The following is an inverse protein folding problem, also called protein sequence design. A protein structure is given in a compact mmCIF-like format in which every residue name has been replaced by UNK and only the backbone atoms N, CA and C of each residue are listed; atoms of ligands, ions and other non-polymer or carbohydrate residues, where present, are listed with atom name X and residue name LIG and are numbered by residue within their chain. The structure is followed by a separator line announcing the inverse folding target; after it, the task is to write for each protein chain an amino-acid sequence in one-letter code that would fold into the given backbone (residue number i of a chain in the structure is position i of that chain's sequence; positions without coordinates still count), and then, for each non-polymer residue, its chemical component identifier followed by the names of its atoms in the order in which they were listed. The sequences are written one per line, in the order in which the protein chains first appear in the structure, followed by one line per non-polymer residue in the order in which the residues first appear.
data_IF_783674146286
#
_entry.id   IF_783674146286
#
_cell.length_a   1.000
_cell.length_b   1.000
_cell.length_c   1.000
_cell.angle_alpha   90.00
_cell.angle_beta   90.00
_cell.angle_gamma   90.00
#
_symmetry.space_group_name_H-M   'P 1'
#
loop_
_entity.id
_entity.type
_entity.pdbx_description
1 polymer ?
#
# COMPACT_ATOMS: atom_id res chain seq x y z
N UNK A 1 19.75 -31.48 -112.22
CA UNK A 1 19.97 -32.94 -112.77
C UNK A 1 18.83 -33.35 -111.09
N UNK A 2 17.83 -33.50 -111.21
CA UNK A 2 16.88 -34.49 -110.15
C UNK A 2 16.15 -33.00 -109.50
N UNK A 3 14.94 -33.02 -109.04
CA UNK A 3 13.92 -32.93 -109.38
C UNK A 3 12.60 -33.16 -108.10
N UNK A 4 11.47 -32.10 -108.16
CA UNK A 4 10.21 -32.74 -107.01
C UNK A 4 10.53 -31.49 -106.90
N UNK A 5 8.87 -31.12 -107.88
CA UNK A 5 7.81 -30.83 -107.74
C UNK A 5 7.05 -30.09 -106.54
N UNK A 6 5.78 -29.03 -106.66
CA UNK A 6 4.33 -28.68 -106.61
C UNK A 6 4.08 -28.96 -105.09
N UNK A 7 3.31 -27.78 -104.85
CA UNK A 7 2.20 -26.80 -104.12
C UNK A 7 2.43 -26.45 -102.80
N UNK A 8 0.61 -25.76 -103.03
CA UNK A 8 0.44 -25.04 -102.25
C UNK A 8 0.19 -25.20 -100.62
N UNK A 9 0.39 -24.15 -99.73
CA UNK A 9 0.01 -24.10 -98.15
C UNK A 9 0.11 -22.58 -97.41
N UNK A 10 -0.96 -22.37 -97.40
CA UNK A 10 -1.58 -20.79 -96.61
C UNK A 10 -0.48 -20.46 -95.45
N UNK A 11 -0.39 -19.28 -95.14
CA UNK A 11 -0.40 -18.85 -94.37
C UNK A 11 0.67 -17.19 -93.96
N UNK A 12 0.37 -16.14 -93.92
CA UNK A 12 0.53 -15.33 -92.87
C UNK A 12 0.71 -13.75 -93.16
N UNK A 13 0.26 -13.08 -93.60
CA UNK A 13 0.93 -11.80 -93.47
C UNK A 13 1.11 -10.90 -92.50
N UNK A 14 2.69 -10.41 -92.01
CA UNK A 14 3.19 -9.89 -91.02
C UNK A 14 3.02 -8.34 -90.96
N UNK A 15 1.79 -8.12 -90.33
CA UNK A 15 0.97 -6.85 -90.39
C UNK A 15 2.06 -6.23 -89.80
N UNK A 16 3.04 -5.16 -89.84
CA UNK A 16 3.70 -3.83 -89.16
C UNK A 16 2.56 -3.53 -88.25
N UNK A 17 2.89 -3.67 -86.91
CA UNK A 17 1.71 -3.10 -86.29
C UNK A 17 2.47 -1.81 -85.59
N UNK A 18 2.63 -0.30 -86.83
CA UNK A 18 3.29 1.10 -86.75
C UNK A 18 1.98 1.74 -85.25
N UNK A 19 3.57 1.60 -84.83
CA UNK A 19 3.21 2.37 -83.15
C UNK A 19 3.01 3.46 -83.33
N UNK A 20 1.29 4.07 -82.79
CA UNK A 20 0.99 5.74 -82.95
C UNK A 20 1.99 5.96 -81.80
N UNK A 21 2.59 7.15 -82.10
CA UNK A 21 3.03 8.46 -81.59
C UNK A 21 2.09 9.34 -81.45
N UNK A 22 1.32 9.56 -80.17
CA UNK A 22 0.25 10.39 -79.99
C UNK A 22 1.44 11.85 -80.82
N UNK A 23 0.22 11.99 -81.89
CA UNK A 23 0.67 13.55 -82.05
C UNK A 23 -0.56 14.63 -81.90
N UNK A 24 -0.98 14.46 -80.52
CA UNK A 24 -2.16 15.46 -79.92
C UNK A 24 -1.98 17.04 -80.04
N UNK A 25 -2.80 17.71 -80.68
CA UNK A 25 -2.88 19.40 -80.84
C UNK A 25 -2.31 19.50 -79.00
N UNK A 26 -1.50 20.69 -79.31
CA UNK A 26 -0.46 21.42 -78.07
C UNK A 26 -1.50 21.77 -77.04
N UNK A 27 -3.00 22.43 -77.08
CA UNK A 27 -3.59 22.16 -76.19
C UNK A 27 -3.87 20.90 -75.00
N UNK A 28 -4.21 19.75 -75.69
CA UNK A 28 -4.26 18.76 -74.21
C UNK A 28 -2.58 18.09 -74.35
N UNK A 29 -1.70 18.98 -74.79
CA UNK A 29 -0.69 18.85 -74.11
C UNK A 29 -1.18 19.72 -72.52
N UNK A 30 -0.49 21.03 -73.11
CA UNK A 30 -0.76 21.68 -71.82
C UNK A 30 -1.90 21.55 -70.66
N UNK A 31 -3.24 21.12 -71.23
CA UNK A 31 -3.93 20.90 -70.44
C UNK A 31 -3.65 19.67 -69.13
N UNK A 32 -3.06 18.61 -69.89
CA UNK A 32 -2.35 17.00 -68.86
C UNK A 32 -1.67 17.78 -67.71
N UNK A 33 -0.58 19.03 -68.46
CA UNK A 33 0.31 19.32 -67.41
C UNK A 33 -0.25 20.60 -66.41
N UNK A 34 -1.38 21.01 -66.47
CA UNK A 34 -2.06 21.71 -65.37
C UNK A 34 -2.81 21.23 -64.34
N UNK A 35 -3.36 19.89 -64.98
CA UNK A 35 -3.98 19.30 -64.28
C UNK A 35 -2.63 18.25 -63.39
N UNK A 36 -1.85 18.01 -63.53
CA UNK A 36 -0.43 17.41 -62.97
C UNK A 36 -0.06 18.70 -62.19
N UNK A 37 0.25 20.31 -62.53
CA UNK A 37 0.35 20.84 -61.46
C UNK A 37 -0.44 21.08 -60.22
N UNK A 38 -1.76 21.22 -60.45
CA UNK A 38 -2.60 21.64 -59.67
C UNK A 38 -3.42 20.27 -59.25
N UNK A 39 -2.71 19.04 -59.05
CA UNK A 39 -3.13 17.70 -58.65
C UNK A 39 -1.93 17.64 -57.35
N UNK A 40 -0.56 18.04 -58.32
CA UNK A 40 0.30 17.84 -56.74
C UNK A 40 0.26 19.10 -56.00
N UNK A 41 -0.51 20.39 -56.35
CA UNK A 41 -0.50 21.06 -55.30
C UNK A 41 -1.57 21.18 -54.74
N UNK A 42 -2.40 20.53 -54.90
CA UNK A 42 -3.75 19.84 -54.06
C UNK A 42 -3.44 19.23 -53.14
N UNK A 43 -2.14 18.15 -53.53
CA UNK A 43 -2.08 17.33 -52.20
C UNK A 43 -1.18 18.00 -51.51
N UNK A 44 0.17 18.52 -51.88
CA UNK A 44 0.76 19.81 -51.24
C UNK A 44 -0.25 20.44 -49.70
N UNK A 45 -0.85 20.78 -50.55
CA UNK A 45 -1.98 21.94 -49.65
C UNK A 45 -3.10 20.97 -48.58
N UNK A 46 -3.31 19.95 -48.96
CA UNK A 46 -4.02 18.96 -48.12
C UNK A 46 -3.01 18.01 -47.31
N UNK A 47 -2.14 17.83 -47.69
CA UNK A 47 -0.73 17.51 -46.77
C UNK A 47 -0.82 18.43 -45.91
N UNK A 48 -0.34 19.80 -45.48
CA UNK A 48 0.13 20.82 -44.89
C UNK A 48 -1.02 20.71 -44.27
N UNK A 49 -2.23 21.11 -44.52
CA UNK A 49 -3.43 21.28 -43.46
C UNK A 49 -3.47 20.34 -42.61
N UNK A 50 -3.06 18.76 -42.91
CA UNK A 50 -3.02 18.25 -41.92
C UNK A 50 -1.97 17.92 -40.99
N UNK A 51 -1.22 18.21 -41.82
CA UNK A 51 -0.01 18.46 -40.96
C UNK A 51 -0.29 20.09 -39.19
N UNK A 52 -0.67 20.91 -40.15
CA UNK A 52 -0.99 21.63 -39.01
C UNK A 52 -1.78 21.08 -37.76
N UNK A 53 -3.09 20.88 -38.63
CA UNK A 53 -4.13 19.86 -37.31
C UNK A 53 -3.57 19.00 -36.20
N UNK A 54 -2.73 18.47 -36.78
CA UNK A 54 -1.97 17.60 -36.10
C UNK A 54 -1.21 17.99 -35.26
N UNK A 55 -0.65 19.86 -35.48
CA UNK A 55 0.27 20.41 -34.79
C UNK A 55 -0.52 21.08 -33.83
N UNK A 56 -2.25 21.62 -34.15
CA UNK A 56 -2.71 22.60 -33.26
C UNK A 56 -3.41 21.42 -32.17
N UNK A 57 -3.32 20.20 -32.55
CA UNK A 57 -4.09 19.40 -31.36
C UNK A 57 -2.77 18.56 -30.42
N UNK A 58 -1.54 18.95 -31.28
CA UNK A 58 -0.39 18.61 -29.89
C UNK A 58 -0.18 19.76 -29.21
N UNK A 59 -0.38 20.48 -29.71
CA UNK A 59 0.03 21.93 -28.69
C UNK A 59 -1.19 22.09 -28.12
N UNK A 60 -2.50 21.51 -28.08
CA UNK A 60 -3.66 21.21 -27.16
C UNK A 60 -3.16 20.41 -25.84
N UNK A 61 -2.93 19.36 -26.23
CA UNK A 61 -2.68 18.26 -25.92
C UNK A 61 -1.48 18.63 -24.74
N UNK A 62 -0.59 19.20 -25.06
CA UNK A 62 0.18 19.82 -24.14
C UNK A 62 0.07 20.46 -23.23
N UNK A 63 -0.99 21.67 -23.81
CA UNK A 63 -1.20 22.54 -22.48
C UNK A 63 -1.98 22.26 -21.95
N UNK A 64 -3.13 21.23 -22.14
CA UNK A 64 -4.21 20.35 -21.28
C UNK A 64 -3.36 19.55 -19.80
N UNK A 65 -2.53 19.10 -20.67
CA UNK A 65 -1.63 18.25 -19.61
C UNK A 65 -0.92 18.75 -18.79
N UNK A 66 -0.18 19.93 -19.18
CA UNK A 66 0.53 21.14 -18.33
C UNK A 66 -0.35 21.31 -16.94
N UNK A 67 -1.60 21.97 -17.87
CA UNK A 67 -2.91 22.31 -16.72
C UNK A 67 -3.20 21.41 -15.49
N UNK A 68 -3.40 20.10 -16.05
CA UNK A 68 -3.69 18.88 -15.66
C UNK A 68 -2.56 18.42 -14.19
N UNK A 69 -1.26 18.99 -14.84
CA UNK A 69 -0.37 18.34 -13.93
C UNK A 69 -0.53 19.48 -12.76
N UNK A 70 -0.49 21.02 -12.71
CA UNK A 70 -0.37 21.75 -12.04
C UNK A 70 -1.73 22.01 -11.32
N UNK A 71 -3.02 21.55 -11.73
CA UNK A 71 -3.94 21.30 -11.14
C UNK A 71 -4.19 19.95 -9.92
N UNK A 72 -2.88 19.14 -10.30
CA UNK A 72 -2.89 17.61 -9.60
C UNK A 72 -2.00 18.35 -7.97
N UNK A 73 -0.79 19.09 -8.61
CA UNK A 73 0.26 19.51 -7.84
C UNK A 73 -1.15 20.69 -7.03
N UNK A 74 -1.16 21.06 -7.42
CA UNK A 74 -2.51 22.11 -6.04
C UNK A 74 -3.09 21.36 -5.15
N UNK A 75 -4.52 20.13 -5.98
CA UNK A 75 -4.89 19.58 -4.92
C UNK A 75 -3.95 18.96 -4.00
N UNK A 76 -2.74 18.50 -4.11
CA UNK A 76 -1.61 17.81 -3.08
C UNK A 76 -1.46 18.81 -2.56
N UNK A 77 -1.07 19.92 -2.45
CA UNK A 77 -0.77 21.54 -1.78
C UNK A 77 -1.64 21.72 -0.96
N UNK A 78 -3.66 21.58 -1.69
CA UNK A 78 -4.17 21.76 -1.02
C UNK A 78 -4.38 20.99 0.48
N UNK A 79 -4.05 19.31 0.68
CA UNK A 79 -4.51 18.14 1.27
C UNK A 79 -3.26 18.29 2.17
N UNK A 80 -2.00 18.75 2.03
CA UNK A 80 -1.03 18.75 3.12
C UNK A 80 -1.41 20.21 3.51
N UNK A 81 -1.73 21.36 3.50
CA UNK A 81 -2.37 22.44 4.05
C UNK A 81 -3.21 21.79 5.20
N UNK A 82 -4.63 20.98 4.46
CA UNK A 82 -5.74 20.64 5.09
C UNK A 82 -5.25 19.56 6.22
N UNK A 83 -4.27 19.25 6.06
CA UNK A 83 -3.47 18.08 7.33
C UNK A 83 -2.68 18.89 8.44
N UNK A 84 -1.77 20.18 7.43
CA UNK A 84 -0.87 20.85 8.72
C UNK A 84 -2.14 21.62 9.64
N UNK A 85 -3.05 22.26 9.05
CA UNK A 85 -4.27 23.20 9.99
C UNK A 85 -4.84 22.70 11.10
N UNK A 86 -5.08 21.17 10.58
CA UNK A 86 -5.50 20.10 11.58
C UNK A 86 -5.17 20.00 12.41
N UNK A 87 -4.96 20.44 14.19
CA UNK A 87 -4.42 20.29 15.14
C UNK A 87 -4.77 19.52 16.58
N UNK A 88 -5.89 19.35 16.19
CA UNK A 88 -6.52 18.19 17.32
C UNK A 88 -5.77 16.79 17.89
N UNK A 89 -6.35 16.30 18.80
CA UNK A 89 -5.51 15.29 19.98
C UNK A 89 -5.75 13.76 18.71
N UNK A 90 -6.68 13.96 17.99
CA UNK A 90 -7.60 13.08 17.63
C UNK A 90 -7.86 12.45 15.70
N UNK A 91 -7.33 11.77 15.08
CA UNK A 91 -7.59 11.74 13.82
C UNK A 91 -8.89 10.63 13.34
N UNK A 92 -10.00 11.21 12.72
CA UNK A 92 -11.54 10.26 12.89
C UNK A 92 -11.97 11.01 11.09
N UNK A 93 -12.54 10.13 10.34
CA UNK A 93 -13.65 10.29 9.19
C UNK A 93 -14.21 11.19 9.30
N UNK A 94 -15.06 11.92 10.27
CA UNK A 94 -15.89 12.96 10.14
C UNK A 94 -14.99 14.15 10.08
N UNK A 95 -13.97 14.64 9.93
CA UNK A 95 -12.68 15.39 10.04
C UNK A 95 -12.82 16.09 8.26
N UNK A 96 -12.36 17.40 8.73
CA UNK A 96 -12.66 17.86 7.04
C UNK A 96 -11.70 17.69 6.44
N UNK A 97 -10.18 16.74 6.68
CA UNK A 97 -9.34 16.44 5.92
C UNK A 97 -10.26 15.20 5.11
N UNK A 98 -10.65 14.70 5.97
CA UNK A 98 -11.68 12.69 5.48
C UNK A 98 -12.79 13.43 4.37
N UNK A 99 -13.36 14.78 4.30
CA UNK A 99 -14.31 14.82 3.72
C UNK A 99 -14.26 15.26 2.17
N UNK A 100 -14.78 14.63 1.46
CA UNK A 100 -14.83 15.01 -0.38
C UNK A 100 -14.43 16.80 -0.57
N UNK A 101 -13.60 17.43 -1.50
CA UNK A 101 -13.84 19.22 -1.61
C UNK A 101 -13.34 18.94 -3.23
N UNK A 102 -13.97 19.65 -3.29
CA UNK A 102 -14.21 20.24 -5.42
C UNK A 102 -13.33 21.88 -4.95
N UNK A 103 -12.61 22.35 -5.76
CA UNK A 103 -12.19 23.80 -5.64
C UNK A 103 -11.42 24.06 -7.81
N UNK A 104 -12.23 25.37 -7.40
CA UNK A 104 -11.47 25.70 -9.43
C UNK A 104 -10.28 26.31 -9.07
N UNK A 105 -9.74 26.53 -9.96
CA UNK A 105 -8.08 27.44 -10.12
C UNK A 105 -8.24 27.50 -11.69
N UNK A 106 -8.07 29.07 -11.86
CA UNK A 106 -8.26 29.31 -13.00
C UNK A 106 -9.26 28.99 -13.89
N UNK A 107 -9.25 28.32 -15.26
CA UNK A 107 -9.65 27.37 -16.22
C UNK A 107 -9.97 26.36 -15.95
N UNK A 108 -9.62 25.35 -14.76
CA UNK A 108 -9.54 24.35 -14.15
C UNK A 108 -9.89 24.49 -12.93
N UNK A 109 -10.81 22.73 -12.78
CA UNK A 109 -10.80 22.01 -11.63
C UNK A 109 -10.41 21.21 -11.11
N UNK A 110 -9.71 20.82 -9.33
CA UNK A 110 -9.16 19.18 -9.28
C UNK A 110 -10.72 19.18 -7.98
N UNK A 111 -10.54 17.56 -7.77
CA UNK A 111 -11.05 16.81 -6.87
C UNK A 111 -10.23 16.28 -5.92
N UNK A 112 -11.06 16.48 -4.53
CA UNK A 112 -10.04 15.03 -3.77
C UNK A 112 -11.22 14.48 -3.27
N UNK A 113 -11.87 13.81 -3.71
CA UNK A 113 -12.89 13.05 -3.74
C UNK A 113 -13.07 11.58 -3.56
N UNK A 114 -13.38 10.79 -2.10
CA UNK A 114 -13.12 9.25 -2.02
C UNK A 114 -13.94 8.50 -3.20
N UNK A 115 -15.31 9.40 -3.78
CA UNK A 115 -15.61 9.09 -4.91
C UNK A 115 -16.43 10.16 -5.94
N UNK A 116 -15.08 10.55 -6.68
CA UNK A 116 -15.42 11.97 -7.38
C UNK A 116 -16.31 11.93 -7.86
N UNK A 117 -17.28 10.74 -8.30
CA UNK A 117 -18.48 10.78 -9.03
C UNK A 117 -19.46 9.99 -8.27
N UNK A 118 -20.57 10.40 -7.63
CA UNK A 118 -21.52 9.81 -7.19
C UNK A 118 -22.66 9.03 -8.39
N UNK A 119 -22.26 8.17 -9.41
CA UNK A 119 -23.07 7.39 -10.05
C UNK A 119 -22.68 6.49 -11.03
N UNK A 120 -22.29 4.93 -10.82
CA UNK A 120 -22.14 3.81 -11.35
C UNK A 120 -21.60 4.12 -12.89
N UNK A 121 -20.41 4.27 -12.82
CA UNK A 121 -19.72 4.30 -14.21
C UNK A 121 -18.85 2.98 -13.87
N UNK A 122 -18.88 1.83 -14.54
CA UNK A 122 -18.02 0.67 -14.06
C UNK A 122 -16.62 0.98 -14.91
N UNK A 123 -16.26 1.87 -14.47
CA UNK A 123 -14.62 1.48 -14.62
C UNK A 123 -14.07 2.11 -13.28
N UNK A 124 -13.04 1.32 -13.21
CA UNK A 124 -12.03 1.31 -11.75
C UNK A 124 -11.24 2.65 -11.85
N UNK A 125 -11.85 4.02 -11.60
CA UNK A 125 -11.16 5.62 -12.00
C UNK A 125 -10.97 5.29 -10.17
N UNK A 126 -9.51 5.39 -10.68
CA UNK A 126 -8.67 5.70 -8.75
C UNK A 126 -9.20 6.35 -8.10
N UNK A 127 -9.68 6.26 -6.64
CA UNK A 127 -9.81 7.19 -5.63
C UNK A 127 -8.76 8.13 -5.26
N UNK A 128 -9.42 9.49 -5.71
CA UNK A 128 -8.22 10.39 -5.52
C UNK A 128 -8.87 11.17 -4.29
N UNK A 129 -7.91 10.77 -3.32
CA UNK A 129 -8.48 11.53 -1.59
C UNK A 129 -7.45 11.51 -0.74
N UNK A 130 -7.65 12.17 0.41
CA UNK A 130 -6.72 11.66 1.72
C UNK A 130 -6.89 9.97 2.19
N UNK A 131 -6.65 9.82 2.19
CA UNK A 131 -7.10 8.15 3.28
C UNK A 131 -5.95 8.17 4.48
N UNK A 132 -6.60 7.28 5.21
CA UNK A 132 -5.76 6.64 6.38
C UNK A 132 -5.63 5.24 6.40
N UNK A 133 -4.02 5.45 5.77
CA UNK A 133 -3.30 3.89 5.69
C UNK A 133 -3.01 3.50 7.53
N UNK A 134 -3.33 3.64 8.19
CA UNK A 134 -2.66 3.55 9.27
C UNK A 134 -4.04 2.83 9.83
N UNK A 135 -5.22 2.45 8.86
CA UNK A 135 -6.54 1.96 9.63
C UNK A 135 -6.78 0.29 8.98
N UNK A 136 -5.42 0.17 7.34
CA UNK A 136 -4.70 -0.94 7.03
C UNK A 136 -3.75 -1.45 7.35
N UNK A 137 -3.30 -2.63 7.03
CA UNK A 137 -2.54 -3.70 7.16
C UNK A 137 -0.97 -3.79 6.83
N UNK A 138 -0.03 -3.28 6.80
CA UNK A 138 1.00 -3.01 6.34
C UNK A 138 1.55 -4.83 6.26
N UNK A 139 1.80 -4.65 4.90
CA UNK A 139 2.57 -6.24 4.83
C UNK A 139 3.57 -6.71 4.77
N UNK A 140 4.24 -5.58 5.33
CA UNK A 140 6.14 -5.26 5.38
C UNK A 140 6.37 -5.21 6.80
N UNK A 141 5.35 -5.16 7.68
CA UNK A 141 5.45 -5.17 9.39
C UNK A 141 4.66 -6.39 9.69
N UNK A 142 3.15 -6.76 8.92
CA UNK A 142 2.27 -7.31 9.68
C UNK A 142 2.81 -9.17 9.50
N UNK A 143 2.23 -9.78 10.38
CA UNK A 143 3.18 -11.52 10.33
C UNK A 143 2.37 -12.75 9.77
N UNK A 144 2.16 -13.76 10.80
CA UNK A 144 1.33 -15.19 10.19
C UNK A 144 0.60 -15.85 11.21
N UNK A 145 1.26 -14.91 12.72
CA UNK A 145 1.07 -15.53 13.83
C UNK A 145 0.14 -15.45 14.76
N UNK A 146 0.03 -15.72 16.15
CA UNK A 146 -0.66 -15.53 16.97
C UNK A 146 -0.65 -14.24 17.73
N UNK A 147 -1.89 -13.17 18.36
CA UNK A 147 -1.23 -11.75 18.82
C UNK A 147 -1.10 -12.37 20.41
N UNK A 148 0.40 -12.56 20.64
CA UNK A 148 0.90 -12.83 22.00
C UNK A 148 0.91 -11.88 22.75
N UNK A 149 1.82 -10.67 22.97
CA UNK A 149 1.93 -9.92 24.00
C UNK A 149 2.30 -8.15 23.77
N UNK A 150 2.26 -8.15 22.38
CA UNK A 150 2.08 -6.89 21.32
C UNK A 150 3.43 -6.08 21.59
N UNK A 151 4.70 -7.01 21.28
CA UNK A 151 5.76 -6.65 21.11
C UNK A 151 5.74 -5.70 19.99
N UNK A 152 5.81 -6.17 18.69
CA UNK A 152 5.53 -5.73 17.65
C UNK A 152 4.28 -6.01 16.72
N UNK A 153 4.06 -4.69 15.89
CA UNK A 153 3.05 -5.15 14.67
C UNK A 153 3.26 -6.52 14.08
N UNK A 154 4.39 -6.42 14.12
CA UNK A 154 4.45 -8.67 13.37
C UNK A 154 3.10 -9.48 13.77
N UNK A 155 2.99 -9.48 14.91
CA UNK A 155 1.73 -9.68 15.54
C UNK A 155 0.19 -9.64 14.90
N UNK A 156 -0.17 -8.64 14.03
CA UNK A 156 -0.82 -8.78 13.09
C UNK A 156 -0.65 -9.87 11.97
N UNK A 157 -1.70 -10.71 12.30
CA UNK A 157 -1.68 -11.99 11.33
C UNK A 157 -2.79 -11.84 10.02
N UNK A 158 -2.04 -11.51 8.99
CA UNK A 158 -2.21 -11.57 7.83
C UNK A 158 -3.28 -12.52 7.10
N UNK A 159 -3.73 -13.39 7.74
CA UNK A 159 -4.07 -14.77 7.50
C UNK A 159 -5.75 -14.66 8.04
N UNK A 160 -6.08 -13.48 8.50
CA UNK A 160 -7.39 -13.17 9.01
C UNK A 160 -7.85 -12.34 7.95
N UNK A 161 -6.92 -11.91 6.51
CA UNK A 161 -7.76 -11.50 5.64
C UNK A 161 -8.75 -11.90 4.48
N UNK A 162 -10.22 -12.04 4.20
CA UNK A 162 -10.55 -13.45 3.26
C UNK A 162 -9.94 -12.51 2.30
N UNK A 163 -9.30 -14.46 1.92
CA UNK A 163 -8.42 -14.81 0.34
C UNK A 163 -7.11 -14.62 0.66
N UNK A 164 -6.61 -15.04 1.47
CA UNK A 164 -5.32 -15.09 2.08
C UNK A 164 -5.23 -16.50 3.33
N UNK A 165 -5.08 -17.86 2.57
CA UNK A 165 -5.09 -18.92 3.24
C UNK A 165 -3.21 -18.44 4.34
N UNK A 166 -3.49 -19.54 5.19
CA UNK A 166 -1.70 -20.20 5.63
C UNK A 166 -0.97 -19.74 4.46
N UNK A 167 -0.66 -20.62 3.36
CA UNK A 167 0.14 -20.85 2.70
C UNK A 167 0.57 -19.63 2.02
N UNK A 168 -0.40 -18.72 1.47
CA UNK A 168 0.01 -17.52 0.86
C UNK A 168 0.53 -16.60 1.80
N UNK A 169 -0.11 -16.40 3.12
CA UNK A 169 0.76 -15.46 3.52
C UNK A 169 2.16 -16.16 4.14
N UNK A 170 2.49 -17.02 4.19
CA UNK A 170 3.62 -17.86 4.25
C UNK A 170 4.73 -17.44 2.78
N UNK A 171 3.82 -17.83 2.13
CA UNK A 171 4.73 -17.08 0.63
C UNK A 171 5.25 -15.55 0.46
N UNK A 172 4.08 -14.76 1.41
CA UNK A 172 4.12 -13.41 1.64
C UNK A 172 5.81 -13.45 2.40
N UNK A 173 5.52 -13.56 3.42
CA UNK A 173 6.33 -13.67 4.43
C UNK A 173 7.99 -14.10 3.65
N UNK A 174 8.08 -15.20 2.98
CA UNK A 174 8.96 -15.75 2.46
C UNK A 174 9.56 -14.79 1.34
N UNK A 175 8.70 -13.85 0.35
CA UNK A 175 9.27 -12.77 -0.37
C UNK A 175 9.74 -11.99 0.01
N UNK A 176 9.08 -11.50 1.74
CA UNK A 176 9.86 -10.54 2.42
C UNK A 176 11.21 -10.61 3.04
N UNK A 177 11.25 -11.90 3.62
CA UNK A 177 12.16 -12.51 4.07
C UNK A 177 13.58 -13.02 2.81
N UNK A 178 13.52 -12.93 1.30
CA UNK A 178 14.19 -13.89 0.76
C UNK A 178 14.69 -15.15 0.16
N UNK A 179 15.26 -15.52 -0.44
CA UNK A 179 15.96 -17.01 -0.49
C UNK A 179 16.11 -17.37 0.72
N UNK A 180 16.58 -16.93 1.96
CA UNK A 180 16.97 -18.04 3.13
C UNK A 180 15.50 -18.00 4.54
N UNK A 181 14.53 -17.13 3.72
CA UNK A 181 13.45 -17.51 4.85
C UNK A 181 13.46 -16.54 6.52
N UNK A 182 14.43 -16.15 6.41
CA UNK A 182 15.00 -15.54 7.88
C UNK A 182 14.97 -13.76 7.66
N UNK A 183 14.33 -12.90 8.53
CA UNK A 183 14.87 -11.29 8.36
C UNK A 183 16.06 -11.16 8.68
N UNK A 184 16.62 -10.28 7.65
CA UNK A 184 18.09 -9.88 8.36
C UNK A 184 18.86 -11.02 6.93
N UNK A 185 19.90 -11.34 8.09
CA UNK A 185 20.41 -12.55 7.82
C UNK A 185 20.69 -13.99 8.59
N UNK A 186 20.10 -14.87 8.03
CA UNK A 186 19.82 -16.08 8.75
C UNK A 186 21.21 -16.64 9.72
N UNK A 187 20.07 -17.12 11.14
CA UNK A 187 20.93 -17.28 12.14
C UNK A 187 21.94 -15.93 12.90
N UNK A 188 21.61 -14.74 12.36
CA UNK A 188 22.34 -13.88 13.40
C UNK A 188 21.92 -12.93 14.54
N UNK A 189 22.22 -12.70 15.27
CA UNK A 189 21.87 -11.46 15.83
C UNK A 189 21.98 -10.05 15.50
N UNK A 190 21.70 -9.38 14.51
CA UNK A 190 22.16 -8.35 13.44
C UNK A 190 22.09 -7.38 14.21
N UNK A 191 20.65 -6.88 15.41
CA UNK A 191 20.82 -5.75 15.91
C UNK A 191 21.48 -5.45 17.58
N UNK A 192 22.13 -6.64 17.99
CA UNK A 192 22.87 -7.42 18.98
C UNK A 192 21.90 -7.29 20.20
N UNK A 193 20.41 -7.44 20.34
CA UNK A 193 19.97 -7.32 21.57
C UNK A 193 19.53 -8.84 22.07
N UNK A 194 20.01 -9.78 21.40
CA UNK A 194 19.83 -10.57 21.95
C UNK A 194 19.67 -11.36 23.45
N UNK A 195 20.93 -10.88 24.41
CA UNK A 195 21.03 -10.08 25.81
C UNK A 195 19.41 -9.74 26.24
N UNK A 196 18.92 -8.78 25.84
CA UNK A 196 17.92 -8.14 26.46
C UNK A 196 16.67 -9.18 25.94
N UNK A 197 16.60 -9.46 24.77
CA UNK A 197 15.11 -10.80 24.79
C UNK A 197 15.49 -11.73 25.65
N UNK A 198 16.52 -12.76 25.40
CA UNK A 198 16.51 -13.99 26.42
C UNK A 198 15.70 -13.84 27.81
N UNK A 199 15.50 -12.68 28.22
CA UNK A 199 15.26 -12.22 29.70
C UNK A 199 14.38 -10.96 29.98
N UNK A 200 13.51 -10.77 29.14
CA UNK A 200 12.37 -9.59 28.85
C UNK A 200 11.02 -9.54 29.08
N UNK A 201 10.47 -11.38 29.62
CA UNK A 201 9.54 -11.80 29.65
C UNK A 201 8.29 -12.09 28.70
N UNK A 202 8.89 -11.74 27.22
CA UNK A 202 7.73 -11.87 26.54
C UNK A 202 8.23 -12.77 25.43
N UNK A 203 7.56 -13.08 24.34
CA UNK A 203 7.14 -14.38 23.76
C UNK A 203 7.47 -13.41 21.92
N UNK A 204 8.95 -13.25 21.81
CA UNK A 204 9.52 -12.29 20.73
C UNK A 204 9.27 -12.99 19.54
N UNK A 205 8.67 -13.86 19.43
CA UNK A 205 8.88 -14.47 17.56
C UNK A 205 7.34 -15.32 17.40
N UNK A 206 6.88 -15.65 18.77
CA UNK A 206 5.30 -15.70 18.98
C UNK A 206 4.98 -17.38 19.04
N UNK A 207 6.15 -18.41 19.06
CA UNK A 207 6.42 -19.81 19.35
C UNK A 207 5.87 -20.45 20.47
N UNK A 208 5.54 -19.72 21.35
CA UNK A 208 4.74 -19.79 22.78
C UNK A 208 5.43 -20.32 23.84
N UNK A 209 7.17 -19.87 23.94
CA UNK A 209 7.67 -19.91 25.22
C UNK A 209 8.40 -18.55 25.49
N UNK A 210 8.69 -18.51 26.26
CA UNK A 210 8.72 -16.87 26.79
C UNK A 210 10.92 -17.21 27.45
N UNK A 211 11.78 -16.21 27.18
CA UNK A 211 12.74 -15.94 27.40
C UNK A 211 13.41 -17.07 27.17
N UNK A 212 13.36 -17.55 25.81
CA UNK A 212 14.13 -18.85 25.34
C UNK A 212 15.39 -19.16 24.58
N UNK A 213 16.57 -19.84 25.09
CA UNK A 213 17.97 -19.96 24.16
C UNK A 213 17.75 -19.64 22.58
N UNK A 214 17.97 -18.41 22.29
CA UNK A 214 18.37 -18.15 20.77
C UNK A 214 17.37 -16.42 20.04
N UNK A 215 16.48 -16.38 21.27
CA UNK A 215 15.59 -14.98 21.21
C UNK A 215 16.54 -13.87 20.79
N UNK A 216 15.97 -13.15 19.77
CA UNK A 216 16.90 -12.12 18.93
C UNK A 216 17.99 -12.97 18.10
N UNK A 217 17.26 -13.85 17.47
CA UNK A 217 18.15 -14.51 16.03
C UNK A 217 17.02 -14.43 15.29
N UNK A 218 16.79 -14.19 14.25
CA UNK A 218 15.88 -14.01 12.95
C UNK A 218 14.24 -13.54 13.37
N UNK A 219 14.70 -13.20 14.06
CA UNK A 219 13.16 -11.91 14.89
C UNK A 219 12.86 -10.94 13.78
N UNK A 220 11.52 -10.82 14.35
CA UNK A 220 10.77 -10.03 13.40
C UNK A 220 10.94 -8.57 13.09
N UNK A 221 12.20 -8.17 13.88
CA UNK A 221 12.29 -6.49 14.40
C UNK A 221 13.65 -6.26 13.74
N UNK A 222 14.32 -7.47 13.15
CA UNK A 222 15.55 -7.88 12.53
C UNK A 222 15.43 -7.27 11.13
N UNK A 223 14.08 -7.43 10.43
CA UNK A 223 13.29 -7.13 9.32
C UNK A 223 13.04 -5.48 9.31
N UNK A 224 13.80 -4.83 8.44
CA UNK A 224 14.25 -3.36 7.85
C UNK A 224 13.42 -3.20 6.46
N UNK A 225 12.43 -2.56 6.79
CA UNK A 225 11.84 -1.96 5.41
C UNK A 225 12.41 -1.16 4.37
N UNK A 226 12.93 -0.22 5.92
CA UNK A 226 13.34 1.53 5.67
C UNK A 226 15.02 1.12 4.69
N UNK A 227 15.49 0.06 5.47
CA UNK A 227 16.97 -0.43 5.21
C UNK A 227 17.53 -1.71 5.25
N UNK A 228 16.90 -2.54 3.89
CA UNK A 228 17.01 -3.75 3.97
C UNK A 228 18.40 -4.33 4.02
N UNK A 229 18.28 -5.15 4.90
CA UNK A 229 19.35 -5.95 4.96
C UNK A 229 19.82 -7.80 4.75
N UNK A 230 20.61 -8.21 4.57
CA UNK A 230 20.65 -9.46 4.19
C UNK A 230 20.27 -9.68 2.21
N UNK A 231 19.82 -10.64 2.43
CA UNK A 231 18.71 -10.84 1.18
C UNK A 231 17.12 -10.49 1.72
N UNK A 232 17.15 -9.39 2.32
CA UNK A 232 15.39 -8.95 2.71
C UNK A 232 14.82 -8.16 1.52
N UNK A 233 14.10 -8.59 1.06
CA UNK A 233 13.01 -7.85 0.22
C UNK A 233 11.40 -7.09 0.27
N UNK A 234 11.85 -6.02 1.28
CA UNK A 234 10.45 -5.54 1.60
C UNK A 234 9.51 -5.20 0.16
N UNK A 235 8.16 -4.94 0.73
CA UNK A 235 7.28 -3.98 -0.87
C UNK A 235 7.67 -2.85 -1.02
N UNK A 236 7.84 -2.34 -2.20
CA UNK A 236 7.91 -0.90 -2.48
C UNK A 236 7.11 -1.05 -3.22
N UNK A 237 5.86 -1.12 -3.53
CA UNK A 237 4.65 -1.04 -4.16
C UNK A 237 3.54 -2.18 -4.16
N UNK A 238 2.38 -1.68 -3.67
CA UNK A 238 1.39 -3.21 -3.27
C UNK A 238 1.11 -3.64 -4.41
N UNK A 239 1.30 -3.20 -5.64
CA UNK A 239 1.24 -4.15 -6.88
C UNK A 239 2.25 -5.43 -6.85
N UNK A 240 3.44 -5.27 -6.61
CA UNK A 240 4.46 -6.40 -5.99
C UNK A 240 3.50 -8.20 -5.18
N UNK A 241 3.11 -7.52 -4.78
CA UNK A 241 2.05 -8.74 -3.94
C UNK A 241 1.41 -9.43 -4.74
N UNK A 242 1.33 -9.21 -6.11
CA UNK A 242 1.26 -10.36 -7.13
C UNK A 242 2.17 -11.54 -7.67
N UNK A 243 3.34 -11.05 -7.48
CA UNK A 243 4.80 -11.40 -7.86
C UNK A 243 4.51 -12.82 -6.82
N UNK A 244 3.77 -12.72 -5.20
CA UNK A 244 3.86 -14.17 -4.48
C UNK A 244 2.85 -14.85 -5.34
N UNK A 245 3.50 -16.38 -4.77
CA UNK A 245 2.83 -17.50 -5.42
C UNK A 245 1.49 -17.66 -4.86
N UNK A 246 0.53 -17.85 -5.92
CA UNK A 246 -0.97 -18.13 -5.24
C UNK A 246 -1.39 -16.55 -5.26
N UNK A 247 -1.18 -15.21 -5.28
CA UNK A 247 -1.62 -14.14 -5.26
C UNK A 247 -1.76 -13.66 -6.65
N UNK A 248 -3.17 -14.12 -7.48
CA UNK A 248 -3.31 -13.55 -8.83
C UNK A 248 -4.21 -12.08 -8.47
N UNK A 249 -4.80 -12.05 -9.71
CA UNK A 249 -5.69 -10.63 -9.40
C UNK A 249 -6.73 -11.11 -8.74
N UNK A 250 -7.39 -11.82 -8.57
CA UNK A 250 -8.72 -12.00 -7.86
C UNK A 250 -8.56 -11.99 -6.57
N UNK A 251 -7.61 -12.40 -6.17
CA UNK A 251 -6.80 -12.39 -4.47
C UNK A 251 -6.89 -11.03 -3.99
N UNK A 252 -5.60 -10.33 -5.04
CA UNK A 252 -5.30 -9.35 -4.64
C UNK A 252 -6.42 -7.88 -4.91
N UNK A 253 -7.63 -8.02 -5.54
CA UNK A 253 -8.39 -7.30 -5.69
C UNK A 253 -9.72 -7.48 -4.21
N UNK A 254 -9.57 -8.73 -3.37
CA UNK A 254 -10.18 -8.79 -2.67
C UNK A 254 -9.82 -8.07 -1.51
N UNK A 255 -7.87 -8.20 -1.19
CA UNK A 255 -7.20 -7.80 -0.14
C UNK A 255 -6.64 -6.10 -0.55
N UNK A 256 -6.57 -5.43 -1.69
CA UNK A 256 -6.40 -4.51 -1.81
C UNK A 256 -6.61 -2.73 -0.99
N UNK A 257 -7.70 -2.96 -0.47
CA UNK A 257 -8.49 -2.10 0.50
C UNK A 257 -7.96 -2.54 1.84
N UNK A 258 -8.04 -3.16 1.56
CA UNK A 258 -7.38 -3.64 3.59
C UNK A 258 -5.62 -3.23 4.02
N UNK A 259 -5.15 -3.49 2.65
CA UNK A 259 -3.75 -3.83 2.82
C UNK A 259 -2.95 -2.70 2.65
N UNK A 260 -1.65 -2.26 3.16
CA UNK A 260 -1.34 -1.11 2.62
C UNK A 260 0.54 -1.47 2.81
N UNK A 261 1.68 -0.66 2.39
CA UNK A 261 2.96 -0.18 2.72
C UNK A 261 3.56 0.44 3.39
N UNK A 262 2.85 2.24 3.89
CA UNK A 262 2.81 3.12 4.21
C UNK A 262 2.48 3.22 5.63
N UNK A 263 1.89 2.60 6.24
CA UNK A 263 1.50 2.63 7.29
C UNK A 263 2.66 2.24 8.29
N UNK A 264 3.53 2.99 9.73
CA UNK A 264 4.14 2.46 10.78
C UNK A 264 4.25 2.92 12.36
N UNK A 265 4.70 2.19 12.90
CA UNK A 265 4.41 2.13 14.00
C UNK A 265 5.87 2.61 15.05
N UNK A 266 6.01 4.04 14.93
CA UNK A 266 7.58 4.69 15.49
C UNK A 266 7.41 4.43 17.62
N UNK A 267 6.29 3.69 17.75
CA UNK A 267 6.79 3.00 19.17
C UNK A 267 6.68 5.02 20.26
N UNK A 268 6.12 6.23 19.35
CA UNK A 268 6.07 7.14 20.18
C UNK A 268 5.01 8.22 20.14
N UNK A 269 5.20 9.21 21.23
CA UNK A 269 3.75 9.72 20.84
C UNK A 269 3.61 11.04 20.05
N UNK A 270 2.54 11.89 19.92
CA UNK A 270 2.59 13.34 18.93
C UNK A 270 3.84 14.20 19.35
N UNK A 271 4.26 14.01 20.31
CA UNK A 271 5.39 14.86 21.34
C UNK A 271 6.65 14.26 20.97
N UNK A 272 6.70 12.79 19.75
CA UNK A 272 8.23 12.33 19.59
C UNK A 272 8.58 11.70 21.19
N UNK A 273 8.25 11.72 22.20
CA UNK A 273 8.58 10.40 23.51
C UNK A 273 7.37 9.54 22.88
N UNK A 274 8.49 8.13 23.69
CA UNK A 274 8.81 6.88 23.62
C UNK A 274 7.06 6.63 24.56
N UNK A 275 6.45 5.59 23.72
CA UNK A 275 5.15 5.46 24.73
C UNK A 275 5.92 4.51 25.94
N UNK A 276 4.90 4.55 26.63
CA UNK A 276 4.84 3.84 28.13
C UNK A 276 4.63 1.97 27.33
N UNK A 277 5.60 1.42 27.96
CA UNK A 277 5.76 -0.31 27.39
C UNK A 277 4.80 -0.88 28.86
N UNK A 278 4.09 -1.19 28.97
CA UNK A 278 2.95 -1.77 29.92
C UNK A 278 3.37 -2.73 30.59
N UNK A 279 4.02 -3.48 29.38
CA UNK A 279 4.53 -5.04 30.21
C UNK A 279 5.68 -5.22 31.14
N UNK A 280 6.59 -3.63 31.00
CA UNK A 280 7.62 -3.37 32.18
C UNK A 280 7.47 -2.51 32.87
N UNK A 281 7.09 -1.15 32.57
CA UNK A 281 6.61 -0.30 33.61
C UNK A 281 6.41 -0.22 34.78
N UNK A 282 6.60 0.31 35.83
CA UNK A 282 6.33 0.27 37.14
C UNK A 282 5.00 1.29 37.11
N UNK A 283 3.81 1.14 38.32
CA UNK A 283 2.53 1.55 38.41
C UNK A 283 2.54 3.27 38.21
N UNK A 284 3.88 3.64 39.03
CA UNK A 284 3.97 5.49 38.85
C UNK A 284 4.21 5.62 37.14
N UNK A 285 4.78 5.00 36.26
CA UNK A 285 5.35 5.33 35.22
C UNK A 285 3.50 5.22 34.41
N UNK A 286 2.80 3.92 34.53
CA UNK A 286 1.75 4.11 33.76
C UNK A 286 0.90 4.69 34.62
N UNK A 287 0.59 4.94 36.14
CA UNK A 287 -0.23 5.97 36.23
C UNK A 287 -0.10 7.75 35.66
N UNK A 288 1.77 7.93 35.38
CA UNK A 288 1.61 9.34 35.16
C UNK A 288 1.24 9.29 33.48
N UNK A 289 1.24 8.53 32.74
CA UNK A 289 1.09 8.20 31.48
C UNK A 289 -0.29 8.19 30.66
N UNK A 290 -1.17 7.29 32.16
CA UNK A 290 -2.82 7.48 32.15
C UNK A 290 -3.14 9.35 31.98
N UNK A 291 -2.87 9.88 33.25
CA UNK A 291 -2.94 10.92 33.88
C UNK A 291 -2.74 11.89 32.59
N UNK A 292 -1.74 12.12 31.92
CA UNK A 292 -1.33 12.42 30.46
C UNK A 292 -2.30 12.46 29.38
N UNK A 293 -3.39 11.05 29.21
CA UNK A 293 -4.55 11.03 28.39
C UNK A 293 -5.52 11.79 29.28
N UNK A 294 -5.48 12.36 29.95
CA UNK A 294 -6.88 12.88 30.91
C UNK A 294 -7.51 12.00 32.00
N UNK A 295 -7.08 11.31 32.08
CA UNK A 295 -7.55 10.41 33.67
C UNK A 295 -7.22 10.77 34.68
N UNK A 296 -8.29 10.98 35.71
CA UNK A 296 -8.44 11.50 36.53
C UNK A 296 -7.26 10.89 37.86
N UNK A 297 -6.73 11.56 38.84
CA UNK A 297 -5.43 10.73 39.52
C UNK A 297 -6.00 8.96 40.10
N UNK A 298 -6.83 9.37 40.72
CA UNK A 298 -7.29 8.27 41.93
C UNK A 298 -7.96 7.08 40.43
N UNK A 299 -7.89 7.39 39.13
CA UNK A 299 -8.98 6.51 38.34
C UNK A 299 -7.55 6.03 37.54
N UNK A 300 -6.69 6.92 37.46
CA UNK A 300 -5.17 6.32 37.00
C UNK A 300 -4.01 5.30 37.89
N UNK A 301 -4.61 6.19 39.13
CA UNK A 301 -3.68 4.82 40.33
C UNK A 301 -4.16 3.49 40.59
N UNK A 302 -5.46 3.39 40.25
CA UNK A 302 -6.21 2.23 40.64
C UNK A 302 -5.97 1.69 38.69
N UNK A 303 -6.38 2.03 37.87
CA UNK A 303 -6.07 1.58 36.37
C UNK A 303 -4.49 0.41 36.48
N UNK A 304 -3.49 1.58 37.24
CA UNK A 304 -1.80 1.00 37.41
C UNK A 304 -1.69 -0.26 38.28
N UNK A 305 -2.36 -0.21 39.11
CA UNK A 305 -2.56 -1.65 39.69
C UNK A 305 -2.89 -2.22 39.45
N UNK A 306 -3.85 -2.34 39.04
CA UNK A 306 -4.52 -3.78 37.88
C UNK A 306 -4.06 -3.84 36.82
N UNK A 307 -3.30 -3.18 36.23
CA UNK A 307 -2.47 -3.33 35.23
C UNK A 307 -1.01 -4.36 35.88
N UNK A 308 -0.75 -3.83 36.86
CA UNK A 308 0.75 -4.27 37.69
C UNK A 308 0.29 -5.73 37.65
N UNK A 309 -0.80 -6.60 38.41
CA UNK A 309 -1.39 -7.21 39.00
C UNK A 309 -1.88 -8.30 38.12
N UNK A 310 -2.58 -7.61 37.04
CA UNK A 310 -2.55 -8.60 36.13
C UNK A 310 -1.44 -9.40 34.95
N UNK A 311 -0.37 -8.68 34.69
CA UNK A 311 0.64 -9.30 34.32
C UNK A 311 1.96 -10.22 35.01
N UNK A 312 1.24 -9.79 36.23
CA UNK A 312 2.30 -10.90 37.03
C UNK A 312 2.16 -11.85 37.34
N UNK A 313 2.76 -12.71 37.71
CA UNK A 313 2.55 -13.86 37.96
C UNK A 313 2.17 -14.15 39.50
N UNK A 314 2.42 -13.26 40.23
CA UNK A 314 2.17 -13.15 42.07
C UNK A 314 0.62 -13.61 42.18
N UNK A 315 0.85 -13.37 43.23
CA UNK A 315 -0.69 -13.05 44.44
C UNK A 315 -0.47 -12.11 45.48
N UNK A 316 0.16 -11.32 45.23
CA UNK A 316 0.31 -10.53 45.93
C UNK A 316 -0.09 -8.99 45.26
N UNK A 317 -1.09 -8.44 46.15
CA UNK A 317 -1.69 -7.41 45.15
C UNK A 317 -0.74 -5.90 45.55
N UNK A 318 -0.55 -5.34 44.01
CA UNK A 318 0.05 -4.22 44.20
C UNK A 318 -0.41 -3.18 44.81
N UNK A 319 0.59 -2.81 45.61
CA UNK A 319 0.10 -1.23 46.42
C UNK A 319 0.84 0.07 45.65
N UNK A 320 -0.35 0.91 45.23
CA UNK A 320 0.38 2.50 44.91
C UNK A 320 -0.36 3.47 44.89
N UNK A 321 0.06 4.73 46.07
CA UNK A 321 -0.55 5.66 46.39
C UNK A 321 -1.95 5.56 46.61
N UNK A 322 -2.26 4.86 47.58
CA UNK A 322 -2.96 3.89 48.26
C UNK A 322 -4.41 3.22 47.61
N UNK A 323 -3.73 2.87 46.91
CA UNK A 323 -4.95 2.06 45.61
C UNK A 323 -4.19 0.26 45.67
N UNK A 324 -4.77 -0.57 45.76
CA UNK A 324 -4.63 -2.36 46.12
C UNK A 324 -4.86 -2.75 44.57
N UNK A 325 -4.14 -3.12 43.90
CA UNK A 325 -4.70 -3.94 42.40
C UNK A 325 -5.77 -4.80 43.01
N UNK A 326 -6.05 -5.81 41.92
CA UNK A 326 -7.10 -7.21 41.75
C UNK A 326 -6.38 -8.30 41.30
N UNK A 327 -6.26 -9.51 42.18
CA UNK A 327 -5.81 -10.26 41.71
C UNK A 327 -6.60 -11.63 40.81
N UNK A 328 -6.37 -12.29 40.21
CA UNK A 328 -7.24 -13.14 39.59
C UNK A 328 -7.79 -14.42 40.42
N UNK A 329 -7.05 -14.63 41.39
CA UNK A 329 -7.39 -15.23 42.71
C UNK A 329 -8.12 -14.57 44.04
N UNK A 330 -9.16 -14.36 43.79
CA UNK A 330 -9.70 -13.75 45.14
C UNK A 330 -9.46 -14.56 46.36
N UNK A 331 -8.47 -13.77 47.17
CA UNK A 331 -8.22 -14.03 48.65
C UNK A 331 -9.38 -13.79 49.69
N UNK A 332 -10.42 -14.95 49.34
CA UNK A 332 -11.18 -14.98 50.77
C UNK A 332 -10.56 -15.55 51.97
N UNK A 333 -10.12 -14.74 52.64
CA UNK A 333 -9.55 -15.13 53.94
C UNK A 333 -10.94 -15.00 54.96
N UNK A 334 -11.80 -16.30 54.49
CA UNK A 334 -13.04 -16.00 55.95
C UNK A 334 -12.29 -16.66 56.85
N UNK A 335 -11.50 -16.21 57.76
CA UNK A 335 -11.19 -17.03 59.30
C UNK A 335 -11.83 -16.23 60.38
N UNK A 336 -13.39 -17.24 60.41
CA UNK A 336 -13.95 -17.20 62.07
C UNK A 336 -13.60 -18.12 62.44
N UNK A 337 -12.74 -18.61 63.22
CA UNK A 337 -12.69 -19.69 63.79
C UNK A 337 -13.27 -19.64 65.21
N UNK A 338 -14.28 -20.80 65.31
CA UNK A 338 -15.96 -20.84 65.82
C UNK A 338 -15.13 -19.93 67.84
N UNK A 339 -16.22 -19.40 67.89
CA UNK A 339 -16.73 -19.20 69.44
C UNK A 339 -17.53 -19.86 69.65
N UNK A 340 -17.28 -21.46 70.27
CA UNK A 340 -18.40 -22.31 71.02
C UNK A 340 -18.50 -21.54 71.82
N UNK A 341 -19.90 -20.77 72.18
CA UNK A 341 -20.83 -20.91 73.37
C UNK A 341 -21.39 -22.04 73.81
N UNK A 342 -20.63 -22.94 74.76
CA UNK A 342 -21.58 -23.98 75.53
C UNK A 342 -23.11 -23.79 75.25
N UNK A 343 -23.50 -24.90 75.08
CA UNK A 343 -24.98 -25.21 75.93
C UNK A 343 -25.04 -25.32 77.39
N UNK A 344 -25.81 -25.02 78.12
CA UNK A 344 -25.52 -25.23 79.47
C UNK A 344 -27.52 -25.16 79.93
N UNK A 345 -27.37 -26.66 79.94
CA UNK A 345 -28.94 -27.14 80.59
C UNK A 345 -30.24 -26.13 80.46
#
# INVERSE_FOLDING_TARGET
MKLGTVEKGSHSAYKVRRMYLFSGNEGQMALILVLLVLGISAVVGVSFLYRMRLEVKAVKSFGDSLRADYLAQAGIERAIATLKNDTNEYDDLYEEWAQDFKESLGEGRYYLASNPHGESTKEDKEKVGIFDEASKINLNMAGAGHSTQGWTPYEINLGKLEGLSQSKVEAILKYRYGPDGAPGVRGKDDDKDREALESDGIDNDGDGAIDEPGEGVDEPDEFRPDSPYGDDNPFETLEEIRLVPGIGEKTFNRIRDYITIYSYDKNVNKKGALRTNINTASPDEISRALQRGGLAPDRAHQLAVNIVDFRDPDSYPTEYQGKCGIEKTPYINEVMPFFTSSVSA
#
